data_IF_869568475632
#
_entry.id   IF_869568475632
#
_cell.length_a   1.000
_cell.length_b   1.000
_cell.length_c   1.000
_cell.angle_alpha   90.00
_cell.angle_beta   90.00
_cell.angle_gamma   90.00
#
_symmetry.space_group_name_H-M   'P 1'
#
loop_
_entity.id
_entity.type
_entity.pdbx_description
1 polymer ?
#
# COMPACT_ATOMS: atom_id res chain seq x y z
N UNK A 1 -59.62 1.02 42.05
CA UNK A 1 -57.87 1.68 42.42
C UNK A 1 -57.12 2.57 42.10
N UNK A 2 -56.43 3.20 43.90
CA UNK A 2 -56.44 4.17 43.83
C UNK A 2 -54.78 4.47 43.23
N UNK A 3 -54.27 5.72 43.06
CA UNK A 3 -53.21 6.23 42.04
C UNK A 3 -51.53 5.39 42.97
N UNK A 4 -51.83 5.01 44.72
CA UNK A 4 -51.19 4.10 44.78
C UNK A 4 -50.71 2.88 44.54
N UNK A 5 -52.02 2.39 44.22
CA UNK A 5 -52.08 0.86 43.46
C UNK A 5 -51.55 0.46 42.42
N UNK A 6 -51.43 1.51 41.53
CA UNK A 6 -50.92 1.57 40.32
C UNK A 6 -49.30 1.37 40.64
N UNK A 7 -48.26 2.48 41.39
CA UNK A 7 -47.43 2.36 41.64
C UNK A 7 -46.83 1.37 42.60
N UNK A 8 -47.94 0.49 43.19
CA UNK A 8 -47.17 -0.78 43.99
C UNK A 8 -47.12 -1.84 43.15
N UNK A 9 -48.09 -1.94 42.16
CA UNK A 9 -48.68 -3.33 40.81
C UNK A 9 -47.07 -2.61 39.75
N UNK A 10 -46.44 -1.53 39.18
CA UNK A 10 -45.25 -1.36 39.07
C UNK A 10 -44.22 -1.28 39.28
N UNK A 11 -43.83 -2.23 40.12
CA UNK A 11 -42.53 -2.74 41.06
C UNK A 11 -41.36 -2.19 39.43
N UNK A 12 -41.11 -0.91 39.63
CA UNK A 12 -39.59 -0.35 38.83
C UNK A 12 -39.22 -1.13 37.96
N UNK A 13 -40.19 -0.72 36.96
CA UNK A 13 -39.98 -0.50 35.54
C UNK A 13 -38.14 -0.09 35.13
N UNK A 14 -37.32 -0.98 35.16
CA UNK A 14 -35.92 -0.32 35.18
C UNK A 14 -36.36 0.13 33.63
N UNK A 15 -36.07 1.33 33.22
CA UNK A 15 -36.11 1.93 32.45
C UNK A 15 -34.98 1.87 31.29
N UNK A 16 -34.40 0.66 30.50
CA UNK A 16 -33.18 0.76 30.27
C UNK A 16 -32.49 1.66 29.55
N UNK A 17 -31.45 2.39 29.42
CA UNK A 17 -30.63 3.36 29.23
C UNK A 17 -30.02 2.78 28.14
N UNK A 18 -30.40 3.28 26.47
CA UNK A 18 -29.87 2.63 25.56
C UNK A 18 -28.73 3.63 25.16
N UNK A 19 -27.52 3.05 25.06
CA UNK A 19 -25.93 3.90 24.43
C UNK A 19 -25.76 3.03 23.60
N UNK A 20 -25.22 4.29 22.56
CA UNK A 20 -24.27 3.58 21.52
C UNK A 20 -22.77 3.89 21.30
N UNK A 21 -22.48 3.19 20.78
CA UNK A 21 -20.41 3.28 21.14
C UNK A 21 -19.90 2.54 19.84
N UNK A 22 -19.24 3.37 19.12
CA UNK A 22 -18.34 2.90 17.93
C UNK A 22 -16.70 2.75 18.69
N UNK A 23 -16.33 1.29 17.70
CA UNK A 23 -15.20 0.99 18.19
C UNK A 23 -14.53 0.80 16.77
N UNK A 24 -13.05 1.13 16.53
CA UNK A 24 -12.54 1.06 15.31
C UNK A 24 -11.37 0.11 15.88
N UNK A 25 -11.19 -0.84 14.27
CA UNK A 25 -10.12 -2.12 14.70
C UNK A 25 -9.80 -1.43 12.97
N UNK A 26 -8.13 -2.41 13.04
CA UNK A 26 -7.24 -2.13 11.81
C UNK A 26 -6.82 -3.78 12.14
N UNK A 27 -6.68 -4.03 10.59
CA UNK A 27 -6.00 -5.64 10.35
C UNK A 27 -5.51 -5.41 9.11
N UNK A 28 -4.76 -6.79 8.93
CA UNK A 28 -4.14 -7.22 7.48
C UNK A 28 -5.11 -7.83 7.18
N UNK A 29 -5.47 -8.15 5.77
CA UNK A 29 -6.55 -8.87 5.14
C UNK A 29 -5.77 -9.09 3.93
N UNK A 30 -6.47 -10.44 3.54
CA UNK A 30 -5.81 -10.94 1.95
C UNK A 30 -7.07 -10.39 1.16
N UNK A 31 -7.61 -11.20 0.27
CA UNK A 31 -8.54 -11.01 -0.79
C UNK A 31 -9.97 -11.34 -0.31
N UNK A 32 -10.85 -10.06 -0.42
CA UNK A 32 -12.07 -10.50 0.31
C UNK A 32 -12.34 -10.42 1.92
N UNK A 33 -11.60 -9.25 2.69
CA UNK A 33 -11.38 -8.61 4.05
C UNK A 33 -11.51 -10.30 5.05
N UNK A 34 -10.94 -11.12 4.40
CA UNK A 34 -10.86 -12.45 5.50
C UNK A 34 -12.34 -12.87 5.91
N UNK A 35 -14.05 -13.29 5.46
CA UNK A 35 -14.57 -13.35 5.63
C UNK A 35 -14.56 -12.54 7.59
N UNK A 36 -14.14 -11.22 7.55
CA UNK A 36 -14.24 -11.01 8.79
C UNK A 36 -15.75 -10.37 9.72
N UNK A 37 -16.45 -10.53 8.92
CA UNK A 37 -18.17 -10.30 9.36
C UNK A 37 -18.61 -11.70 9.74
N UNK A 38 -18.23 -13.00 9.06
CA UNK A 38 -18.38 -14.15 9.68
C UNK A 38 -17.85 -14.45 10.67
N UNK A 39 -16.11 -14.34 10.74
CA UNK A 39 -15.55 -14.81 11.99
C UNK A 39 -16.32 -13.69 13.16
N UNK A 40 -16.90 -12.54 13.19
CA UNK A 40 -17.45 -11.89 14.03
C UNK A 40 -19.00 -12.68 14.44
N UNK A 41 -19.22 -13.12 13.90
CA UNK A 41 -20.94 -13.87 13.97
C UNK A 41 -20.43 -15.25 14.47
N UNK A 42 -19.37 -16.17 14.39
CA UNK A 42 -19.06 -16.72 14.64
C UNK A 42 -18.25 -17.10 16.20
N UNK A 43 -17.80 -16.11 16.31
CA UNK A 43 -16.63 -15.49 17.81
C UNK A 43 -18.61 -15.23 19.11
N UNK A 44 -19.24 -15.28 18.50
CA UNK A 44 -20.58 -15.01 19.32
C UNK A 44 -21.65 -16.43 19.38
N UNK A 45 -21.01 -17.03 18.22
CA UNK A 45 -21.95 -18.43 18.07
C UNK A 45 -23.16 -18.75 18.59
N UNK A 46 -23.57 -19.29 19.51
CA UNK A 46 -24.78 -19.53 20.11
C UNK A 46 -25.77 -18.48 20.89
N UNK A 47 -25.11 -17.59 20.88
CA UNK A 47 -25.13 -15.86 21.97
C UNK A 47 -26.05 -14.76 20.50
N UNK A 48 -26.01 -15.44 19.48
CA UNK A 48 -26.65 -14.62 18.04
C UNK A 48 -28.31 -15.21 18.01
N UNK A 49 -29.17 -14.42 18.59
CA UNK A 49 -30.24 -14.24 17.76
C UNK A 49 -30.55 -13.90 16.07
N UNK A 50 -30.33 -12.88 15.97
CA UNK A 50 -30.68 -12.50 14.49
C UNK A 50 -28.87 -12.27 13.72
N UNK A 51 -28.49 -12.37 12.46
CA UNK A 51 -27.29 -12.02 11.78
C UNK A 51 -27.67 -11.71 9.95
N UNK A 52 -27.45 -10.09 9.79
CA UNK A 52 -28.05 -9.85 8.49
C UNK A 52 -26.96 -9.04 7.62
N UNK A 53 -26.92 -9.50 6.47
CA UNK A 53 -25.97 -8.39 5.48
C UNK A 53 -27.03 -7.67 5.26
N UNK A 54 -26.65 -6.45 5.49
CA UNK A 54 -27.36 -5.87 5.65
C UNK A 54 -26.93 -4.38 4.37
N UNK A 55 -26.10 -5.02 3.39
CA UNK A 55 -26.04 -4.51 1.47
C UNK A 55 -27.32 -4.92 1.05
N UNK A 56 -27.78 -6.54 0.91
CA UNK A 56 -29.41 -6.68 0.70
C UNK A 56 -30.10 -5.89 0.42
N UNK A 57 -30.32 -5.12 1.45
CA UNK A 57 -31.55 -4.01 1.23
C UNK A 57 -31.20 -2.30 0.68
N UNK A 58 -30.43 -2.33 0.11
CA UNK A 58 -30.26 -1.03 -0.71
C UNK A 58 -29.69 -1.69 -2.33
N UNK A 59 -30.44 -2.30 -3.16
CA UNK A 59 -30.63 -2.75 -3.84
C UNK A 59 -31.92 -2.11 -4.88
N UNK A 60 -32.62 -1.30 -5.61
CA UNK A 60 -33.78 -1.21 -5.86
C UNK A 60 -34.44 -1.76 -5.95
N UNK A 61 -36.06 -1.71 -5.45
CA UNK A 61 -37.07 -3.03 -5.55
C UNK A 61 -37.69 -3.03 -6.83
N UNK A 62 -36.86 -3.24 -8.15
CA UNK A 62 -36.93 -3.86 -9.47
C UNK A 62 -35.82 -5.22 -8.93
N UNK A 63 -35.15 -5.56 -8.91
CA UNK A 63 -34.23 -6.16 -8.61
C UNK A 63 -34.63 -7.84 -7.97
N UNK A 64 -36.17 -7.78 -7.25
CA UNK A 64 -36.58 -8.69 -6.36
C UNK A 64 -37.51 -9.75 -7.66
N UNK A 65 -37.84 -9.27 -8.63
CA UNK A 65 -38.31 -10.45 -9.64
C UNK A 65 -37.50 -11.27 -10.36
N UNK A 66 -35.93 -11.25 -10.24
CA UNK A 66 -35.29 -12.06 -10.28
C UNK A 66 -34.62 -12.91 -9.64
N UNK A 67 -35.17 -13.02 -8.99
CA UNK A 67 -35.04 -14.16 -7.48
C UNK A 67 -36.51 -15.14 -7.39
N UNK A 68 -37.28 -14.83 -7.61
CA UNK A 68 -38.40 -15.62 -7.57
C UNK A 68 -38.18 -17.37 -8.60
N UNK A 69 -37.45 -18.22 -8.22
CA UNK A 69 -36.76 -18.85 -9.10
C UNK A 69 -36.20 -20.31 -8.40
N UNK A 70 -36.38 -20.93 -7.13
CA UNK A 70 -36.13 -22.11 -7.52
C UNK A 70 -35.20 -22.40 -6.41
N UNK A 71 -35.31 -23.41 -5.23
CA UNK A 71 -34.58 -23.79 -4.18
C UNK A 71 -32.41 -23.81 -4.32
N UNK A 72 -32.33 -23.68 -3.50
CA UNK A 72 -30.97 -23.88 -3.00
C UNK A 72 -30.83 -23.59 -1.20
N UNK A 73 -30.14 -24.56 -0.96
CA UNK A 73 -29.27 -25.17 0.68
C UNK A 73 -29.13 -23.54 1.24
N UNK A 74 -30.34 -23.59 2.42
CA UNK A 74 -29.53 -22.34 3.48
C UNK A 74 -27.93 -22.01 3.27
N UNK A 75 -27.75 -20.78 2.49
CA UNK A 75 -26.82 -20.26 2.89
C UNK A 75 -26.49 -18.96 4.17
N UNK A 76 -25.38 -19.02 4.61
CA UNK A 76 -26.17 -18.46 5.39
C UNK A 76 -25.88 -17.02 5.24
N UNK A 77 -26.35 -16.27 6.19
CA UNK A 77 -26.92 -14.38 6.03
C UNK A 77 -25.62 -14.03 5.69
N UNK A 78 -24.76 -14.27 6.69
CA UNK A 78 -23.56 -13.15 6.27
C UNK A 78 -22.66 -14.43 5.43
N UNK A 79 -22.05 -13.64 4.60
CA UNK A 79 -20.71 -14.49 3.58
C UNK A 79 -19.47 -13.90 3.95
N UNK A 80 -18.27 -14.48 3.30
CA UNK A 80 -17.42 -13.94 3.26
C UNK A 80 -16.56 -12.59 3.07
N UNK A 81 -17.85 -12.25 1.94
CA UNK A 81 -17.57 -10.47 1.02
C UNK A 81 -18.77 -10.04 2.25
N UNK A 82 -19.65 -9.94 2.56
CA UNK A 82 -20.24 -9.26 3.53
C UNK A 82 -19.68 -8.11 4.39
N UNK A 83 -19.47 -6.81 3.98
CA UNK A 83 -19.12 -5.68 4.20
C UNK A 83 -19.97 -4.81 5.54
N UNK A 84 -21.58 -4.89 5.13
CA UNK A 84 -22.02 -4.09 5.98
C UNK A 84 -22.34 -4.97 6.85
N UNK A 85 -23.45 -5.42 8.09
CA UNK A 85 -24.02 -6.24 8.97
C UNK A 85 -24.48 -5.89 10.02
N UNK A 86 -25.58 -6.56 10.35
CA UNK A 86 -26.18 -6.29 11.81
C UNK A 86 -26.01 -8.06 12.46
N UNK A 87 -26.02 -7.47 13.70
CA UNK A 87 -26.08 -8.88 14.84
C UNK A 87 -26.61 -8.81 15.88
N UNK A 88 -27.88 -9.25 16.31
CA UNK A 88 -28.75 -9.06 17.64
C UNK A 88 -28.25 -10.65 18.42
N UNK A 89 -28.08 -10.24 19.32
CA UNK A 89 -28.16 -11.22 20.56
C UNK A 89 -29.26 -11.51 21.36
N UNK A 90 -29.21 -12.61 21.93
CA UNK A 90 -30.05 -12.76 22.89
C UNK A 90 -30.72 -12.52 23.75
N UNK A 91 -29.70 -11.60 24.62
CA UNK A 91 -29.57 -10.11 25.35
C UNK A 91 -30.12 -9.09 25.10
N UNK A 92 -30.21 -9.09 23.66
CA UNK A 92 -30.84 -7.75 23.13
C UNK A 92 -29.95 -6.48 23.06
N UNK A 93 -28.55 -7.33 23.02
CA UNK A 93 -27.20 -6.47 22.63
C UNK A 93 -27.23 -6.29 20.47
N UNK A 94 -27.46 -5.40 20.00
CA UNK A 94 -27.54 -4.80 18.68
C UNK A 94 -25.95 -4.38 18.35
N UNK A 95 -25.27 -4.97 17.57
CA UNK A 95 -23.71 -4.71 16.62
C UNK A 95 -24.50 -4.54 15.08
N UNK A 96 -24.00 -3.21 14.81
CA UNK A 96 -23.76 -2.86 13.48
C UNK A 96 -22.42 -2.79 12.88
N UNK A 97 -22.09 -3.45 12.16
CA UNK A 97 -20.69 -3.61 11.34
C UNK A 97 -20.44 -2.80 10.19
N UNK A 98 -19.10 -2.43 9.60
CA UNK A 98 -18.72 -1.65 8.61
C UNK A 98 -17.33 -2.00 8.28
N UNK A 99 -16.81 -2.99 7.38
CA UNK A 99 -15.62 -3.14 7.27
C UNK A 99 -15.22 -2.65 5.82
N UNK A 100 -13.88 -1.69 5.81
CA UNK A 100 -13.67 -0.80 4.55
C UNK A 100 -12.10 -1.49 4.21
N UNK A 101 -12.10 -2.11 3.13
CA UNK A 101 -10.68 -3.25 2.69
C UNK A 101 -10.51 -2.10 1.45
N UNK A 102 -10.88 -0.94 1.16
CA UNK A 102 -10.50 -0.01 0.15
C UNK A 102 -8.81 0.67 -0.06
N UNK A 103 -8.57 0.69 -0.97
CA UNK A 103 -6.88 1.42 -1.13
C UNK A 103 -7.17 2.59 -0.07
N UNK A 104 -7.86 3.05 0.49
CA UNK A 104 -8.18 4.83 1.45
C UNK A 104 -8.19 3.71 2.71
N UNK A 105 -8.36 2.28 2.80
CA UNK A 105 -8.27 2.08 4.30
C UNK A 105 -6.88 1.71 4.30
N UNK A 106 -5.96 1.12 3.35
CA UNK A 106 -4.01 1.02 3.12
C UNK A 106 -3.56 2.50 3.23
N UNK A 107 -4.31 3.21 2.36
CA UNK A 107 -3.49 4.72 2.78
C UNK A 107 -3.81 5.70 4.55
N UNK A 108 -4.98 4.93 5.05
CA UNK A 108 -4.58 5.00 6.06
C UNK A 108 -3.85 4.18 7.41
N UNK A 109 -3.74 2.86 6.91
CA UNK A 109 -2.53 2.33 7.44
C UNK A 109 -1.14 2.88 7.36
N UNK A 110 -0.86 3.54 6.51
CA UNK A 110 0.37 4.15 6.11
C UNK A 110 0.40 5.38 7.12
N UNK A 111 -0.72 6.53 6.85
CA UNK A 111 -0.92 7.57 7.21
C UNK A 111 -0.78 7.38 9.15
N UNK A 112 -1.42 6.09 9.48
CA UNK A 112 -1.07 6.16 11.00
C UNK A 112 0.46 5.21 11.99
N UNK A 113 0.89 4.84 11.01
CA UNK A 113 2.23 4.44 10.74
C UNK A 113 3.38 5.68 11.19
N UNK A 114 3.08 6.50 10.17
CA UNK A 114 3.63 7.85 9.99
C UNK A 114 2.85 8.55 11.65
N UNK A 115 1.75 8.43 11.87
CA UNK A 115 1.92 9.11 13.09
C UNK A 115 2.32 8.65 14.39
N UNK A 116 2.66 7.47 14.22
CA UNK A 116 3.42 6.79 15.56
C UNK A 116 4.79 7.01 15.48
N UNK A 117 5.30 7.86 14.45
CA UNK A 117 6.76 7.66 13.95
C UNK A 117 7.42 7.60 15.30
N UNK A 118 6.89 8.80 15.84
CA UNK A 118 7.69 9.62 17.34
C UNK A 118 7.91 8.98 18.36
N UNK A 119 6.78 7.64 18.31
CA UNK A 119 6.98 7.05 19.78
C UNK A 119 8.32 6.84 20.51
N UNK A 120 8.04 6.99 21.47
CA UNK A 120 9.33 6.71 22.78
C UNK A 120 9.55 5.17 22.93
N UNK A 121 10.19 4.28 22.16
CA UNK A 121 10.36 3.19 22.12
C UNK A 121 12.12 3.08 21.84
N UNK A 122 12.28 2.49 22.88
CA UNK A 122 14.30 2.30 22.73
C UNK A 122 14.85 1.08 21.78
N UNK A 123 13.94 0.02 21.83
CA UNK A 123 14.75 -0.72 20.74
C UNK A 123 14.32 -0.64 19.26
N UNK A 124 15.12 0.51 18.63
CA UNK A 124 14.85 1.23 17.37
C UNK A 124 14.45 -0.32 16.46
N UNK A 125 14.74 -1.54 16.11
CA UNK A 125 14.42 -2.55 15.33
C UNK A 125 12.76 -2.81 15.97
N UNK A 126 12.68 -3.13 17.03
CA UNK A 126 11.21 -3.38 17.84
C UNK A 126 10.67 -2.24 17.25
N UNK A 127 10.83 -1.10 17.14
CA UNK A 127 9.94 0.03 17.11
C UNK A 127 9.52 0.07 15.29
N UNK A 128 10.34 -0.28 14.54
CA UNK A 128 10.63 -0.43 13.04
C UNK A 128 9.64 -1.98 12.98
N UNK A 129 9.65 -2.48 13.50
CA UNK A 129 8.92 -4.09 13.18
C UNK A 129 7.37 -3.88 13.49
N UNK A 130 7.16 -2.85 14.90
CA UNK A 130 5.98 -2.55 15.01
C UNK A 130 4.98 -1.54 13.75
N UNK A 131 5.98 -0.66 13.32
CA UNK A 131 5.40 0.61 12.23
C UNK A 131 5.16 -0.34 11.43
N UNK A 132 5.80 -1.03 10.66
CA UNK A 132 6.49 -1.88 9.62
C UNK A 132 4.25 -2.76 9.95
N UNK A 133 4.13 -3.32 10.67
CA UNK A 133 2.75 -3.97 10.67
C UNK A 133 1.96 -2.78 10.81
N UNK A 134 1.53 -1.68 11.14
CA UNK A 134 0.53 -0.46 10.97
C UNK A 134 0.61 -0.59 9.90
N UNK A 135 1.88 0.14 9.01
CA UNK A 135 1.78 0.72 7.53
C UNK A 135 1.13 -1.13 6.94
N UNK A 136 1.10 -1.83 7.00
CA UNK A 136 0.52 -3.11 6.58
C UNK A 136 -0.98 -2.82 6.53
N UNK A 137 -1.57 -2.20 7.65
CA UNK A 137 -3.12 -2.55 7.58
C UNK A 137 -3.84 -1.59 6.59
N UNK A 138 -4.76 -2.76 5.91
CA UNK A 138 -5.33 -2.94 4.64
C UNK A 138 -6.57 -2.36 4.76
N UNK A 139 -7.52 -2.65 5.87
CA UNK A 139 -8.43 -3.13 5.89
C UNK A 139 -9.02 -2.22 7.49
N UNK A 140 -10.15 -2.12 7.93
CA UNK A 140 -10.38 -0.99 8.69
C UNK A 140 -12.13 -1.51 9.03
N UNK A 141 -12.24 -1.78 10.52
CA UNK A 141 -13.81 -2.22 10.70
C UNK A 141 -14.17 -1.30 11.84
N UNK A 142 -15.12 -1.03 11.84
CA UNK A 142 -15.95 -0.15 12.95
C UNK A 142 -17.17 -1.15 13.16
N UNK A 143 -17.47 -1.07 14.73
CA UNK A 143 -18.17 -1.93 15.51
C UNK A 143 -19.08 -0.76 16.25
N UNK A 144 -20.19 -0.49 15.80
CA UNK A 144 -21.14 0.12 16.58
C UNK A 144 -22.13 -0.50 17.64
N UNK A 145 -21.76 -0.80 18.73
CA UNK A 145 -22.79 -1.67 19.63
C UNK A 145 -23.46 -0.87 20.04
N UNK A 146 -24.92 -1.16 20.30
CA UNK A 146 -26.12 -0.45 21.52
C UNK A 146 -26.82 -1.50 22.03
N UNK A 147 -26.67 -0.91 23.45
CA UNK A 147 -27.12 -1.50 24.67
C UNK A 147 -27.94 -1.00 25.43
N UNK A 148 -28.60 -2.07 26.05
CA UNK A 148 -29.81 -1.80 26.94
C UNK A 148 -29.52 -1.75 28.95
N UNK A 149 -28.87 -0.26 29.06
CA UNK A 149 -28.81 -0.74 30.12
C UNK A 149 -30.17 -0.89 31.66
N UNK A 150 -30.36 -1.34 32.38
CA UNK A 150 -30.76 -0.91 33.38
C UNK A 150 -30.22 -0.36 34.67
N UNK A 151 -30.87 0.74 35.39
CA UNK A 151 -30.73 1.58 36.13
C UNK A 151 -30.23 0.98 37.44
N UNK A 152 -29.95 -0.10 37.50
CA UNK A 152 -29.19 -0.81 39.04
C UNK A 152 -27.48 -0.39 38.98
N UNK A 153 -27.30 0.34 40.18
CA UNK A 153 -26.46 0.87 40.75
C UNK A 153 -24.80 0.48 40.38
N UNK A 154 -24.72 -0.55 39.28
CA UNK A 154 -23.35 -1.01 39.11
C UNK A 154 -22.98 -0.50 37.80
N UNK A 155 -23.23 0.70 37.55
CA UNK A 155 -22.66 1.59 35.98
C UNK A 155 -21.51 0.99 35.50
N UNK A 156 -20.34 1.43 36.68
CA UNK A 156 -18.68 0.86 36.22
C UNK A 156 -18.84 -0.38 35.74
N UNK A 157 -18.82 -1.77 36.01
CA UNK A 157 -18.85 -3.07 35.63
C UNK A 157 -18.93 -3.04 34.53
N UNK A 158 -20.17 -2.88 34.09
CA UNK A 158 -20.75 -2.84 32.31
C UNK A 158 -20.26 -2.43 32.05
N UNK A 159 -19.44 -1.67 31.46
CA UNK A 159 -18.78 -1.02 30.40
C UNK A 159 -17.37 -1.20 30.88
N UNK A 160 -16.60 -2.33 31.53
CA UNK A 160 -15.48 -2.79 31.39
C UNK A 160 -16.01 -4.16 30.84
N UNK A 161 -17.02 -5.07 31.51
CA UNK A 161 -17.29 -6.31 30.18
C UNK A 161 -17.48 -6.05 29.10
N UNK A 162 -18.16 -4.90 28.53
CA UNK A 162 -18.81 -4.61 27.30
C UNK A 162 -17.19 -4.16 26.50
N UNK A 163 -16.36 -3.46 27.10
CA UNK A 163 -14.96 -3.52 26.55
C UNK A 163 -14.26 -4.69 25.95
N UNK A 164 -14.65 -5.71 26.94
CA UNK A 164 -14.33 -6.32 27.23
C UNK A 164 -14.15 -7.88 25.91
N UNK A 165 -15.73 -7.70 25.82
CA UNK A 165 -16.64 -8.28 24.67
C UNK A 165 -16.21 -7.88 23.57
N UNK A 166 -16.05 -6.66 23.42
CA UNK A 166 -15.54 -6.24 21.79
C UNK A 166 -14.21 -6.29 21.68
N UNK A 167 -13.49 -5.87 22.80
CA UNK A 167 -12.12 -6.29 22.39
C UNK A 167 -12.09 -7.76 21.78
N UNK A 168 -12.66 -8.26 22.54
CA UNK A 168 -12.67 -10.24 22.29
C UNK A 168 -13.42 -10.79 21.01
N UNK A 169 -14.25 -9.76 20.20
CA UNK A 169 -14.32 -9.83 19.20
C UNK A 169 -13.23 -9.21 18.06
N UNK A 170 -12.60 -8.67 18.46
CA UNK A 170 -11.49 -7.84 17.72
C UNK A 170 -10.64 -8.51 17.62
N UNK A 171 -10.00 -9.92 18.20
CA UNK A 171 -9.51 -11.20 18.94
C UNK A 171 -9.89 -12.23 17.41
N UNK A 172 -11.10 -12.32 17.49
CA UNK A 172 -11.66 -13.10 15.97
C UNK A 172 -11.28 -13.45 14.79
N UNK A 173 -10.50 -11.41 14.40
CA UNK A 173 -10.32 -11.16 12.72
C UNK A 173 -8.94 -10.61 13.17
N UNK A 174 -7.84 -10.77 14.06
CA UNK A 174 -6.92 -10.48 14.38
C UNK A 174 -7.02 -9.18 14.65
N UNK A 175 -7.63 -8.38 14.72
CA UNK A 175 -8.29 -6.41 14.81
C UNK A 175 -7.53 -6.16 16.01
N UNK A 176 -6.47 -5.07 15.39
CA UNK A 176 -5.93 -3.96 16.26
C UNK A 176 -6.72 -3.02 16.88
N UNK A 177 -7.41 -2.56 17.60
CA UNK A 177 -8.16 -1.18 18.30
C UNK A 177 -7.67 -0.39 18.53
N UNK A 178 -7.97 0.56 18.17
CA UNK A 178 -7.18 2.22 18.61
C UNK A 178 -8.24 2.30 19.66
N UNK A 179 -8.16 2.96 20.44
CA UNK A 179 -8.23 3.74 21.34
C UNK A 179 -8.04 4.84 21.92
N UNK A 180 -8.74 6.04 21.72
CA UNK A 180 -7.64 6.88 21.68
C UNK A 180 -7.09 7.43 20.18
N UNK A 181 -6.48 8.36 19.67
CA UNK A 181 -5.70 8.69 19.04
C UNK A 181 -4.52 8.46 19.60
N UNK A 182 -3.99 8.27 20.08
CA UNK A 182 -2.74 7.89 20.98
C UNK A 182 -2.49 6.67 21.36
N UNK A 183 -3.24 5.29 21.07
CA UNK A 183 -2.90 3.85 21.81
C UNK A 183 -3.74 2.87 20.74
N UNK A 184 -2.87 2.11 20.37
CA UNK A 184 -2.90 1.18 19.61
C UNK A 184 -2.91 -0.14 20.13
N UNK A 185 -3.90 -1.17 20.69
CA UNK A 185 -3.80 -2.30 21.02
C UNK A 185 -3.70 -3.23 20.12
N UNK A 186 -3.07 -4.53 20.49
CA UNK A 186 -2.77 -5.91 19.87
C UNK A 186 -3.92 -6.36 20.16
N UNK A 187 -4.42 -7.62 19.26
CA UNK A 187 -5.45 -8.54 19.26
C UNK A 187 -5.74 -9.37 20.87
N UNK A 188 -4.56 -9.32 21.29
CA UNK A 188 -4.00 -10.25 22.81
C UNK A 188 -4.30 -9.09 23.62
N UNK A 189 -4.93 -8.10 23.73
CA UNK A 189 -4.93 -7.02 24.44
C UNK A 189 -4.03 -5.96 24.96
N UNK A 190 -3.00 -6.32 24.67
CA UNK A 190 -1.77 -5.87 25.07
C UNK A 190 -1.49 -4.54 24.60
N UNK A 191 -0.75 -3.43 24.86
CA UNK A 191 -0.30 -2.31 23.87
C UNK A 191 0.92 -2.73 23.22
N UNK A 192 0.36 -2.41 21.83
CA UNK A 192 1.12 -2.26 20.68
C UNK A 192 1.89 -1.37 20.02
N UNK A 193 1.55 -0.33 19.99
CA UNK A 193 1.67 0.91 20.21
C UNK A 193 1.53 2.10 20.64
N UNK A 194 1.87 3.23 21.88
CA UNK A 194 0.97 4.02 22.09
C UNK A 194 2.22 5.42 22.71
N UNK A 195 1.51 6.72 22.16
CA UNK A 195 2.56 7.87 22.36
C UNK A 195 2.65 8.38 23.64
N UNK A 196 2.67 7.75 24.61
CA UNK A 196 2.27 7.45 26.51
C UNK A 196 3.26 6.66 27.01
N UNK A 197 3.24 5.43 26.60
CA UNK A 197 4.21 4.43 26.94
C UNK A 197 4.94 4.02 26.54
N UNK A 198 5.37 3.78 24.94
CA UNK A 198 5.59 3.24 24.13
C UNK A 198 4.83 1.50 23.60
N UNK A 199 5.34 0.67 24.17
CA UNK A 199 5.02 -0.72 23.52
C UNK A 199 5.19 -1.69 25.00
N UNK A 200 3.97 -2.42 25.10
CA UNK A 200 4.39 -3.50 25.79
C UNK A 200 4.99 -5.03 24.88
N UNK A 201 5.71 -5.01 23.96
CA UNK A 201 6.77 -5.81 23.61
C UNK A 201 7.61 -6.10 23.82
N UNK A 202 8.49 -6.70 23.39
CA UNK A 202 9.59 -7.03 23.77
C UNK A 202 10.82 -7.46 22.59
N UNK A 203 9.53 -8.29 21.85
CA UNK A 203 9.63 -8.68 19.83
C UNK A 203 8.78 -8.55 19.48
N UNK A 204 8.73 -8.68 17.97
CA UNK A 204 7.39 -8.60 17.03
C UNK A 204 7.76 -8.95 15.58
N UNK A 205 7.09 -9.50 15.13
CA UNK A 205 7.58 -9.94 13.81
C UNK A 205 5.79 -9.56 12.84
N UNK A 206 6.02 -9.14 12.21
CA UNK A 206 5.05 -8.42 10.98
C UNK A 206 4.39 -9.40 10.75
N UNK A 207 2.49 -9.34 10.69
CA UNK A 207 2.02 -10.26 9.95
C UNK A 207 2.16 -10.08 8.51
N UNK A 208 1.91 -10.64 7.69
CA UNK A 208 1.95 -10.56 6.20
C UNK A 208 1.07 -11.57 5.33
N UNK A 209 -0.31 -11.47 5.62
CA UNK A 209 -0.98 -12.49 4.70
C UNK A 209 -0.17 -12.92 3.37
N UNK A 210 -0.40 -14.66 3.29
CA UNK A 210 0.33 -14.66 1.94
C UNK A 210 0.07 -14.21 0.52
N UNK A 211 -1.06 -13.85 0.49
CA UNK A 211 -2.02 -13.44 -0.50
C UNK A 211 -2.03 -12.03 -1.21
N UNK A 212 -1.30 -11.18 0.34
CA UNK A 212 -0.58 -9.91 0.06
C UNK A 212 1.27 -9.87 -0.42
N UNK A 213 1.52 -10.99 -0.02
CA UNK A 213 2.92 -11.37 -0.34
C UNK A 213 2.67 -11.22 -1.84
N UNK A 214 3.38 -11.15 -3.22
CA UNK A 214 2.90 -11.21 -4.41
C UNK A 214 3.83 -12.74 -4.94
N UNK A 215 3.77 -13.97 -4.56
CA UNK A 215 4.04 -15.24 -4.63
C UNK A 215 3.54 -15.58 -6.00
N UNK A 216 4.54 -15.38 -6.93
CA UNK A 216 4.28 -16.26 -8.29
C UNK A 216 5.20 -16.88 -8.12
N UNK A 217 4.81 -18.37 -9.09
CA UNK A 217 5.71 -19.49 -8.53
C UNK A 217 6.82 -18.88 -9.90
N UNK A 218 8.26 -18.61 -9.70
CA UNK A 218 9.56 -18.95 -9.92
C UNK A 218 9.64 -19.55 -11.00
N UNK A 219 9.40 -19.05 -12.50
CA UNK A 219 9.85 -19.68 -13.36
C UNK A 219 11.81 -20.69 -13.33
N UNK A 220 12.07 -21.94 -14.24
CA UNK A 220 13.18 -21.64 -14.27
C UNK A 220 14.13 -21.12 -14.77
N UNK A 221 13.54 -19.87 -15.56
CA UNK A 221 14.48 -18.56 -15.90
C UNK A 221 14.76 -17.57 -14.97
N UNK A 222 13.48 -17.30 -14.16
CA UNK A 222 13.44 -16.51 -13.03
C UNK A 222 15.24 -17.15 -12.22
N UNK A 223 14.87 -18.46 -11.36
CA UNK A 223 15.80 -18.95 -10.74
C UNK A 223 17.11 -18.91 -11.16
N UNK A 224 17.38 -19.41 -12.86
CA UNK A 224 18.77 -18.86 -13.33
C UNK A 224 19.09 -17.59 -13.68
N UNK A 225 18.61 -16.86 -13.66
CA UNK A 225 18.63 -14.94 -13.29
C UNK A 225 18.95 -14.84 -12.03
N UNK A 226 18.24 -15.25 -11.12
CA UNK A 226 18.53 -14.96 -9.67
C UNK A 226 19.98 -15.53 -9.13
N UNK A 227 20.39 -16.40 -9.83
CA UNK A 227 21.60 -17.01 -9.34
C UNK A 227 22.71 -16.52 -10.07
N UNK A 228 22.53 -15.50 -11.49
CA UNK A 228 23.79 -15.13 -11.98
C UNK A 228 23.64 -13.76 -11.16
N UNK A 229 22.51 -12.88 -10.57
CA UNK A 229 22.91 -12.11 -9.74
C UNK A 229 23.31 -11.82 -8.53
N UNK A 230 23.08 -13.14 -7.85
CA UNK A 230 23.66 -12.93 -6.78
C UNK A 230 25.37 -13.17 -6.70
N UNK A 231 25.60 -14.17 -7.98
CA UNK A 231 26.73 -14.53 -8.16
C UNK A 231 28.34 -13.10 -8.39
N UNK A 232 26.77 -11.81 -8.87
CA UNK A 232 27.56 -10.63 -9.01
C UNK A 232 27.76 -9.75 -7.74
N UNK A 233 26.48 -10.01 -7.13
CA UNK A 233 26.49 -8.87 -5.44
C UNK A 233 27.46 -9.65 -4.64
N UNK A 234 27.66 -11.25 -4.63
CA UNK A 234 29.07 -11.99 -3.97
C UNK A 234 30.18 -11.56 -4.73
N UNK A 235 30.31 -11.29 -5.47
CA UNK A 235 31.58 -10.79 -6.61
C UNK A 235 32.20 -9.88 -5.56
N UNK A 236 31.21 -8.69 -5.84
CA UNK A 236 31.45 -7.29 -5.08
C UNK A 236 31.33 -7.51 -3.50
N UNK A 237 31.64 -8.34 -2.81
CA UNK A 237 31.03 -8.58 -1.09
C UNK A 237 30.39 -8.18 -0.65
N UNK A 238 28.69 -7.87 -1.35
CA UNK A 238 28.02 -7.31 -0.75
C UNK A 238 26.86 -8.11 -0.28
N UNK A 239 26.36 -7.93 1.01
CA UNK A 239 24.93 -9.00 1.31
C UNK A 239 24.19 -9.63 0.16
N UNK A 240 23.56 -10.92 0.29
CA UNK A 240 22.70 -11.02 -0.46
C UNK A 240 21.46 -12.23 -0.30
N UNK A 241 20.17 -12.21 -0.22
CA UNK A 241 19.16 -13.20 0.45
C UNK A 241 19.17 -13.91 -0.70
N UNK A 242 19.50 -15.58 -0.36
CA UNK A 242 19.46 -16.69 -0.62
C UNK A 242 18.45 -16.76 -1.40
N UNK A 243 17.13 -16.92 -0.81
CA UNK A 243 15.90 -17.20 -1.57
C UNK A 243 14.74 -15.96 -1.67
N UNK A 244 15.35 -14.89 -2.09
CA UNK A 244 14.36 -13.71 -2.83
C UNK A 244 13.82 -14.08 -3.64
N UNK A 245 12.66 -14.18 -3.78
CA UNK A 245 11.95 -13.85 -5.09
C UNK A 245 12.46 -12.70 -5.74
N UNK A 246 12.17 -12.95 -7.27
CA UNK A 246 12.50 -11.63 -8.45
C UNK A 246 11.08 -10.76 -8.42
N UNK A 247 11.40 -9.70 -8.29
CA UNK A 247 10.17 -8.60 -7.79
C UNK A 247 8.84 -9.01 -9.48
N UNK A 248 9.36 -9.14 -10.62
CA UNK A 248 8.70 -9.53 -11.37
C UNK A 248 9.19 -10.44 -12.14
N UNK A 249 8.01 -11.79 -12.24
CA UNK A 249 8.31 -13.27 -12.96
C UNK A 249 8.39 -12.67 -14.18
N UNK A 250 9.34 -13.89 -14.98
CA UNK A 250 9.46 -13.92 -16.58
C UNK A 250 8.19 -14.15 -17.46
N UNK A 251 7.37 -15.07 -16.66
CA UNK A 251 5.95 -15.41 -17.41
C UNK A 251 5.12 -14.04 -17.11
N UNK A 252 5.24 -13.02 -15.89
CA UNK A 252 4.74 -11.52 -16.29
C UNK A 252 5.41 -10.68 -17.25
N UNK A 253 6.43 -10.13 -17.27
CA UNK A 253 6.97 -9.56 -18.06
C UNK A 253 6.74 -9.22 -19.08
N UNK A 254 6.13 -8.22 -20.03
CA UNK A 254 5.88 -7.42 -21.18
C UNK A 254 6.81 -6.38 -21.59
N UNK A 255 7.59 -6.08 -22.35
CA UNK A 255 8.36 -5.77 -23.06
C UNK A 255 7.57 -4.87 -24.30
N UNK A 256 7.21 -3.73 -24.09
CA UNK A 256 6.57 -2.79 -25.39
C UNK A 256 7.08 -2.56 -26.66
N UNK A 257 6.56 -1.96 -27.68
CA UNK A 257 7.51 -1.47 -28.63
C UNK A 257 8.11 -0.71 -28.75
N UNK A 258 9.37 -0.35 -29.75
CA UNK A 258 10.58 0.60 -29.45
C UNK A 258 9.52 2.02 -29.93
N UNK A 259 8.82 2.19 -30.37
CA UNK A 259 7.87 3.71 -30.22
C UNK A 259 7.17 4.07 -28.64
N UNK A 260 6.87 3.54 -28.32
CA UNK A 260 6.34 3.82 -26.56
C UNK A 260 7.82 3.76 -26.12
N UNK A 261 8.15 2.82 -26.25
CA UNK A 261 9.61 3.34 -24.85
C UNK A 261 10.30 4.48 -25.28
N UNK A 262 10.77 5.07 -26.64
CA UNK A 262 10.83 6.30 -26.99
C UNK A 262 10.32 7.18 -27.04
N UNK A 263 8.92 6.95 -26.85
CA UNK A 263 7.88 8.37 -26.13
C UNK A 263 8.03 8.43 -24.59
N UNK A 264 8.03 7.27 -24.06
CA UNK A 264 7.97 7.27 -22.60
C UNK A 264 9.35 8.17 -22.07
N UNK A 265 10.41 7.89 -22.86
CA UNK A 265 12.01 7.77 -22.23
C UNK A 265 11.88 9.90 -22.73
N UNK A 266 11.86 10.06 -23.87
CA UNK A 266 11.32 11.78 -23.97
C UNK A 266 10.24 12.28 -22.80
N UNK A 267 9.40 11.56 -22.96
CA UNK A 267 8.07 12.45 -21.57
C UNK A 267 8.54 12.06 -20.32
N UNK A 268 9.23 11.52 -19.34
CA UNK A 268 9.92 10.98 -18.28
C UNK A 268 11.24 12.60 -18.61
N UNK A 269 11.93 12.58 -19.46
CA UNK A 269 13.09 13.58 -19.76
C UNK A 269 12.50 15.11 -19.76
N UNK A 270 11.41 15.21 -20.59
CA UNK A 270 10.40 16.81 -20.49
C UNK A 270 9.95 16.75 -19.11
N UNK A 271 9.81 16.00 -17.74
CA UNK A 271 9.33 16.03 -16.64
C UNK A 271 10.56 16.70 -15.73
N UNK A 272 11.80 15.95 -15.99
CA UNK A 272 13.18 16.55 -15.45
C UNK A 272 13.65 17.71 -15.87
N UNK A 273 13.25 18.13 -16.99
CA UNK A 273 13.35 19.42 -17.77
C UNK A 273 12.20 20.31 -17.25
N UNK A 274 10.98 19.97 -16.86
CA UNK A 274 10.55 21.19 -15.94
C UNK A 274 11.03 21.13 -14.83
N UNK A 275 10.84 20.14 -14.05
CA UNK A 275 12.01 20.47 -12.56
C UNK A 275 12.82 21.28 -12.50
N UNK A 276 13.87 21.02 -13.50
CA UNK A 276 15.39 21.79 -13.07
C UNK A 276 14.68 23.47 -13.67
N UNK A 277 13.75 23.47 -14.56
CA UNK A 277 14.18 25.11 -15.34
C UNK A 277 13.28 26.01 -13.95
N UNK A 278 12.04 24.79 -13.39
CA UNK A 278 11.42 25.75 -12.05
C UNK A 278 12.54 25.83 -10.63
N UNK A 279 13.02 24.90 -10.72
CA UNK A 279 14.54 25.23 -9.76
C UNK A 279 15.13 26.37 -9.86
N UNK A 280 15.42 26.53 -11.27
CA UNK A 280 16.59 27.60 -11.42
C UNK A 280 15.90 28.73 -11.89
N UNK A 281 14.40 28.94 -11.87
CA UNK A 281 13.57 30.48 -12.71
C UNK A 281 12.25 30.54 -11.64
N UNK A 282 12.14 29.70 -10.96
CA UNK A 282 10.62 29.51 -10.25
C UNK A 282 9.48 30.06 -11.00
N UNK A 283 8.88 30.67 -10.73
CA UNK A 283 7.33 30.79 -11.76
C UNK A 283 7.39 31.38 -12.74
N UNK A 284 8.91 31.98 -12.98
CA UNK A 284 9.31 32.73 -14.34
C UNK A 284 9.58 31.45 -15.32
N UNK A 285 9.72 29.88 -14.65
CA UNK A 285 10.22 29.29 -15.60
C UNK A 285 8.80 28.91 -16.76
N UNK A 286 7.98 29.22 -16.42
CA UNK A 286 6.29 28.69 -17.35
C UNK A 286 6.62 28.59 -18.84
N UNK A 287 6.88 30.37 -18.95
CA UNK A 287 7.04 30.20 -20.77
C UNK A 287 8.34 29.18 -21.32
N UNK A 288 9.41 29.03 -20.67
CA UNK A 288 10.65 28.17 -20.84
C UNK A 288 9.93 26.46 -20.96
N UNK A 289 9.05 26.39 -20.19
CA UNK A 289 8.87 24.93 -20.00
C UNK A 289 7.66 24.49 -21.03
N UNK A 290 6.97 25.63 -21.25
CA UNK A 290 6.08 25.59 -22.54
C UNK A 290 6.97 25.58 -24.13
N UNK A 291 8.04 25.76 -24.20
CA UNK A 291 8.73 26.27 -25.37
C UNK A 291 9.39 24.52 -25.40
N UNK A 292 9.54 23.92 -24.54
CA UNK A 292 10.19 22.68 -24.94
C UNK A 292 9.29 22.04 -24.83
N UNK A 293 8.22 22.10 -24.32
CA UNK A 293 7.04 21.01 -24.59
C UNK A 293 6.31 20.97 -25.96
N UNK A 294 6.50 21.87 -26.24
CA UNK A 294 6.02 22.44 -27.66
C UNK A 294 6.92 21.70 -28.63
N UNK A 295 8.04 21.09 -28.43
CA UNK A 295 9.36 20.84 -29.19
C UNK A 295 9.66 19.08 -28.94
N UNK A 296 9.44 18.94 -27.69
CA UNK A 296 9.50 17.39 -26.94
C UNK A 296 7.88 16.54 -27.68
N UNK A 297 6.57 17.72 -27.91
CA UNK A 297 5.93 17.09 -28.33
C UNK A 297 5.89 16.92 -29.80
N UNK A 298 6.30 18.13 -30.67
CA UNK A 298 6.30 17.87 -32.30
C UNK A 298 7.78 17.25 -32.41
N UNK A 299 8.65 16.28 -31.80
CA UNK A 299 9.29 15.48 -32.12
C UNK A 299 9.53 13.90 -32.17
N UNK A 300 8.49 13.79 -30.73
CA UNK A 300 8.19 12.48 -30.17
C UNK A 300 6.64 12.18 -30.06
N UNK A 301 5.80 13.22 -30.15
CA UNK A 301 4.16 13.10 -29.53
C UNK A 301 4.04 12.53 -28.19
N UNK A 302 4.71 13.45 -27.12
CA UNK A 302 4.68 12.65 -25.71
C UNK A 302 3.14 12.74 -25.20
N UNK A 303 2.39 14.30 -25.86
CA UNK A 303 1.34 14.39 -25.27
C UNK A 303 0.42 12.79 -24.91
N UNK A 304 0.79 11.74 -26.15
CA UNK A 304 -0.06 10.69 -26.10
C UNK A 304 0.20 9.71 -24.59
N UNK A 305 1.44 10.02 -24.37
CA UNK A 305 1.82 8.80 -23.30
C UNK A 305 2.29 9.61 -21.69
N UNK A 306 2.48 10.47 -21.59
CA UNK A 306 2.05 11.08 -20.22
C UNK A 306 1.12 10.86 -19.64
N UNK A 307 1.19 10.37 -18.07
CA UNK A 307 0.45 10.38 -17.05
C UNK A 307 -0.55 11.51 -16.81
N UNK A 308 -1.57 11.01 -15.62
CA UNK A 308 -2.53 11.64 -15.78
C UNK A 308 -1.66 12.90 -14.08
N UNK A 309 -0.72 12.42 -13.64
CA UNK A 309 0.34 13.06 -12.62
C UNK A 309 1.21 14.03 -13.69
N UNK A 310 1.68 13.14 -14.55
CA UNK A 310 2.34 14.32 -15.25
C UNK A 310 2.50 15.31 -16.19
N UNK A 311 0.54 14.57 -16.63
CA UNK A 311 0.36 16.07 -17.22
C UNK A 311 -0.59 17.01 -16.61
N UNK A 312 -0.73 16.96 -15.09
CA UNK A 312 -1.24 17.71 -13.72
C UNK A 312 0.28 18.76 -13.64
N UNK A 313 1.45 18.21 -13.68
CA UNK A 313 2.52 18.78 -13.40
C UNK A 313 3.22 19.23 -14.10
N UNK A 314 3.20 19.00 -15.59
CA UNK A 314 3.51 20.09 -16.24
C UNK A 314 2.78 21.35 -17.16
N UNK A 315 1.33 21.10 -16.37
CA UNK A 315 0.67 22.16 -16.50
C UNK A 315 0.29 22.89 -15.11
N UNK A 316 0.45 22.52 -14.16
CA UNK A 316 0.30 23.03 -13.13
C UNK A 316 1.41 23.73 -12.30
N UNK A 317 2.49 22.95 -12.67
CA UNK A 317 3.62 23.19 -11.96
C UNK A 317 3.56 22.99 -10.91
N UNK A 318 4.67 22.65 -9.56
CA UNK A 318 4.14 22.40 -8.06
C UNK A 318 5.76 22.99 -7.39
N UNK A 319 5.09 24.19 -6.81
CA UNK A 319 6.02 25.36 -5.42
C UNK A 319 6.08 24.22 -4.52
N UNK A 320 6.30 22.74 -5.00
CA UNK A 320 6.43 21.59 -3.50
C UNK A 320 7.75 21.31 -4.19
N UNK A 321 8.96 21.75 -3.18
CA UNK A 321 10.09 20.82 -3.19
C UNK A 321 10.66 19.63 -3.17
N UNK A 322 9.74 18.75 -2.69
CA UNK A 322 9.83 17.30 -2.72
C UNK A 322 9.79 16.65 -3.93
N UNK A 323 8.14 17.41 -4.24
CA UNK A 323 8.00 16.85 -5.71
C UNK A 323 9.18 17.66 -6.59
N UNK A 324 9.27 18.71 -6.75
CA UNK A 324 10.66 19.02 -7.30
C UNK A 324 11.46 18.18 -7.73
N UNK A 325 12.24 17.46 -6.26
CA UNK A 325 13.22 16.96 -6.01
C UNK A 325 13.13 15.34 -7.02
N UNK A 326 11.64 14.54 -6.42
CA UNK A 326 11.21 13.49 -7.28
C UNK A 326 11.30 13.94 -8.91
N UNK A 327 10.89 14.67 -9.20
CA UNK A 327 11.12 14.20 -10.73
C UNK A 327 12.44 14.98 -11.34
N UNK A 328 13.27 15.67 -10.21
CA UNK A 328 14.66 15.67 -10.91
C UNK A 328 15.34 14.66 -11.06
N UNK A 329 15.12 13.67 -9.99
CA UNK A 329 15.83 12.05 -9.96
C UNK A 329 15.22 11.46 -11.16
N UNK A 330 13.90 12.02 -11.48
CA UNK A 330 13.83 10.92 -12.79
C UNK A 330 14.79 11.19 -13.87
N UNK A 331 15.78 12.19 -14.32
CA UNK A 331 16.58 11.51 -15.03
C UNK A 331 17.42 10.82 -15.11
N UNK A 332 17.18 9.57 -13.99
CA UNK A 332 17.87 8.55 -14.36
C UNK A 332 17.41 7.46 -15.03
N UNK A 333 15.75 7.80 -15.39
CA UNK A 333 15.33 6.95 -15.67
C UNK A 333 15.00 6.90 -17.53
N UNK A 334 15.26 8.12 -18.28
CA UNK A 334 15.47 8.19 -19.41
C UNK A 334 16.67 7.38 -19.95
N UNK A 335 17.94 7.69 -19.79
CA UNK A 335 19.15 6.56 -20.02
C UNK A 335 18.99 5.33 -19.70
N UNK A 336 18.20 4.41 -18.89
CA UNK A 336 17.56 3.26 -19.10
C UNK A 336 16.49 2.95 -19.98
N UNK A 337 15.75 3.71 -20.48
CA UNK A 337 14.85 3.41 -21.80
C UNK A 337 15.63 3.60 -22.85
N UNK A 338 16.85 4.63 -23.27
CA UNK A 338 17.75 4.95 -24.27
C UNK A 338 18.32 3.63 -24.20
N UNK A 339 19.01 2.87 -22.80
CA UNK A 339 19.64 1.74 -22.71
C UNK A 339 18.91 0.52 -23.15
N UNK A 340 17.49 0.49 -23.13
CA UNK A 340 16.77 -1.01 -23.43
C UNK A 340 17.02 -0.84 -25.15
N UNK A 341 16.97 -0.11 -25.60
CA UNK A 341 17.17 0.41 -27.45
C UNK A 341 18.59 0.74 -28.07
N UNK A 342 19.43 -0.22 -26.82
CA UNK A 342 21.36 0.30 -27.32
C UNK A 342 21.42 1.42 -27.93
N UNK A 343 20.62 2.52 -28.18
CA UNK A 343 21.01 3.88 -27.65
C UNK A 343 22.16 4.43 -26.93
N UNK A 344 22.31 4.33 -26.16
CA UNK A 344 23.18 4.63 -24.70
C UNK A 344 23.62 3.93 -24.14
N UNK A 345 24.87 3.51 -23.34
CA UNK A 345 25.30 3.13 -22.12
C UNK A 345 25.03 3.52 -21.27
N UNK A 346 24.71 2.79 -20.17
CA UNK A 346 24.52 3.45 -18.73
C UNK A 346 25.97 3.89 -17.74
N UNK A 347 26.20 4.52 -16.73
CA UNK A 347 26.90 5.03 -16.39
C UNK A 347 26.88 4.06 -15.02
N UNK A 348 28.11 4.52 -14.68
CA UNK A 348 28.28 3.25 -12.86
C UNK A 348 27.59 4.09 -12.25
N UNK A 349 27.12 3.02 -10.79
CA UNK A 349 25.98 3.04 -9.92
C UNK A 349 26.05 4.22 -8.61
N UNK A 350 27.57 4.20 -9.09
CA UNK A 350 27.52 5.75 -8.14
C UNK A 350 28.58 7.17 -8.87
N UNK A 351 27.59 7.00 -10.05
CA UNK A 351 27.72 8.24 -11.09
C UNK A 351 26.43 8.79 -11.41
N UNK A 352 25.96 9.68 -11.15
CA UNK A 352 24.87 10.59 -11.70
C UNK A 352 24.88 10.53 -13.40
N UNK A 353 23.85 10.12 -14.17
CA UNK A 353 23.85 10.25 -15.41
C UNK A 353 23.93 11.59 -16.36
N UNK A 354 24.62 11.81 -17.40
CA UNK A 354 24.78 12.82 -18.27
C UNK A 354 23.64 13.42 -18.16
N UNK A 355 22.81 14.03 -17.79
CA UNK A 355 21.85 15.03 -17.87
C UNK A 355 21.74 15.84 -18.82
N UNK A 356 22.55 16.69 -19.07
CA UNK A 356 22.54 17.63 -19.88
C UNK A 356 23.33 16.86 -21.62
N UNK A 357 23.71 15.58 -21.07
CA UNK A 357 23.97 14.94 -22.85
C UNK A 357 22.80 14.23 -23.36
N UNK A 358 21.77 13.84 -22.35
CA UNK A 358 20.64 13.18 -22.18
C UNK A 358 19.82 14.01 -23.35
N UNK A 359 19.61 15.30 -22.54
CA UNK A 359 18.94 16.54 -22.84
C UNK A 359 19.13 16.93 -24.56
N UNK A 360 20.71 17.18 -24.54
CA UNK A 360 21.08 16.99 -26.02
C UNK A 360 20.88 16.27 -27.02
N UNK A 361 20.88 14.90 -26.47
CA UNK A 361 20.55 13.66 -27.12
C UNK A 361 18.92 14.19 -28.16
N UNK A 362 18.06 13.93 -26.74
CA UNK A 362 17.13 14.59 -27.66
C UNK A 362 16.57 15.50 -28.24
N UNK A 363 17.25 16.64 -28.33
CA UNK A 363 16.96 18.06 -28.80
C UNK A 363 17.42 17.57 -30.44
N UNK A 364 18.63 17.21 -30.74
CA UNK A 364 19.51 16.49 -31.93
C UNK A 364 18.27 15.42 -32.72
N UNK A 365 17.43 14.78 -31.68
CA UNK A 365 16.93 13.45 -33.01
C UNK A 365 15.23 14.13 -32.81
N UNK A 366 14.51 13.01 -33.16
CA UNK A 366 13.07 13.11 -33.55
C UNK A 366 12.69 11.35 -33.51
N UNK A 367 11.47 11.16 -33.15
CA UNK A 367 10.64 10.13 -33.18
C UNK A 367 11.61 8.66 -34.16
N UNK A 368 11.17 9.25 -35.38
CA UNK A 368 11.75 8.71 -36.72
C UNK A 368 13.09 8.10 -36.53
N UNK A 369 14.35 9.48 -36.50
CA UNK A 369 15.71 8.87 -36.69
C UNK A 369 15.71 7.99 -34.91
N UNK A 370 15.58 8.09 -33.86
CA UNK A 370 15.90 7.36 -33.15
C UNK A 370 14.99 5.91 -33.16
N UNK A 371 13.43 5.90 -33.86
CA UNK A 371 13.37 4.39 -34.04
C UNK A 371 14.17 3.39 -35.13
N UNK A 372 14.71 4.24 -35.95
CA UNK A 372 15.74 3.89 -37.02
C UNK A 372 16.84 3.30 -36.52
N UNK A 373 17.68 3.90 -35.54
CA UNK A 373 18.97 3.94 -34.63
C UNK A 373 18.60 2.94 -33.65
N UNK A 374 17.44 2.73 -33.21
CA UNK A 374 17.36 1.82 -31.76
C UNK A 374 17.34 0.13 -32.11
N UNK A 375 17.90 -0.73 -31.66
CA UNK A 375 18.49 -2.04 -31.37
C UNK A 375 17.44 -2.26 -30.41
N UNK A 376 16.25 -2.77 -30.19
CA UNK A 376 15.83 -3.47 -28.70
C UNK A 376 16.18 -4.45 -27.75
N UNK A 377 17.15 -4.66 -27.27
CA UNK A 377 18.12 -5.55 -26.44
C UNK A 377 17.16 -6.78 -25.55
N UNK A 378 17.63 -7.88 -25.67
CA UNK A 378 17.01 -8.47 -25.56
C UNK A 378 16.12 -9.06 -23.92
N UNK A 379 14.84 -9.41 -24.04
CA UNK A 379 14.06 -9.44 -22.74
C UNK A 379 14.97 -10.31 -21.43
N UNK A 380 15.91 -11.31 -21.81
CA UNK A 380 17.06 -11.43 -20.47
C UNK A 380 17.49 -10.32 -20.17
N UNK A 381 18.59 -9.82 -21.28
CA UNK A 381 19.05 -8.47 -20.90
C UNK A 381 18.66 -7.37 -19.70
N UNK A 382 17.22 -7.13 -20.14
CA UNK A 382 16.34 -5.99 -19.81
C UNK A 382 15.95 -6.56 -18.15
N UNK A 383 16.12 -7.84 -18.29
CA UNK A 383 15.56 -8.47 -17.24
C UNK A 383 16.45 -8.79 -16.18
N UNK A 384 17.37 -8.94 -16.73
CA UNK A 384 18.86 -9.47 -16.01
C UNK A 384 19.45 -8.18 -15.01
N UNK A 385 18.86 -6.69 -15.81
CA UNK A 385 19.53 -5.93 -15.32
C UNK A 385 18.71 -5.38 -13.97
N UNK A 386 17.22 -5.92 -14.21
CA UNK A 386 16.04 -5.40 -13.23
C UNK A 386 16.22 -6.10 -12.12
N UNK A 387 16.33 -7.84 -12.43
CA UNK A 387 17.29 -8.36 -10.98
C UNK A 387 17.83 -8.14 -10.22
N UNK A 388 18.93 -7.82 -10.82
CA UNK A 388 20.61 -6.91 -10.48
C UNK A 388 20.29 -5.63 -8.99
N UNK A 389 19.29 -4.76 -10.21
CA UNK A 389 18.89 -3.59 -9.35
C UNK A 389 18.37 -3.89 -8.15
N UNK A 390 17.20 -5.23 -8.56
CA UNK A 390 16.21 -5.12 -6.97
C UNK A 390 16.73 -6.40 -5.93
N UNK A 391 18.14 -6.40 -6.40
CA UNK A 391 18.73 -7.66 -4.88
C UNK A 391 19.69 -6.48 -4.58
N UNK A 392 20.24 -5.45 -5.57
CA UNK A 392 21.37 -4.64 -4.56
C UNK A 392 20.70 -3.60 -3.96
N UNK A 393 19.78 -3.01 -4.17
CA UNK A 393 18.52 -2.43 -3.40
C UNK A 393 17.67 -2.83 -2.15
N UNK A 394 17.90 -4.55 -2.11
CA UNK A 394 17.81 -5.38 -0.80
C UNK A 394 19.58 -5.20 -0.04
N UNK A 395 20.40 -5.60 -0.55
CA UNK A 395 21.77 -4.80 -0.21
C UNK A 395 21.81 -4.08 0.75
N UNK A 396 21.64 -2.90 -0.03
CA UNK A 396 21.20 -1.11 0.63
C UNK A 396 21.12 -1.28 1.78
N UNK A 397 19.85 -1.72 1.87
CA UNK A 397 18.91 -1.62 2.96
C UNK A 397 19.37 -2.49 3.87
N UNK A 398 19.76 -3.90 3.53
CA UNK A 398 20.55 -4.69 5.12
C UNK A 398 21.78 -3.87 5.52
N UNK A 399 22.93 -3.77 4.57
CA UNK A 399 23.50 -2.40 5.09
C UNK A 399 24.08 -1.34 6.06
N UNK A 400 22.52 -1.03 5.90
CA UNK A 400 21.75 0.29 6.43
C UNK A 400 21.46 -0.13 7.70
N UNK A 401 20.57 -1.11 7.61
CA UNK A 401 19.42 -1.34 8.85
C UNK A 401 20.59 -2.38 9.87
N UNK A 402 21.72 -3.27 9.27
CA UNK A 402 22.42 -4.49 9.82
C UNK A 402 24.01 -3.75 9.95
N UNK A 403 24.52 -2.90 9.97
CA UNK A 403 25.87 -2.67 9.06
C UNK A 403 26.76 -3.84 10.02
N UNK A 404 26.12 -3.36 11.89
CA UNK A 404 27.44 -4.36 12.04
C UNK A 404 27.33 -6.29 12.05
N UNK A 405 26.22 -6.79 10.99
CA UNK A 405 26.23 -8.34 10.69
C UNK A 405 27.44 -8.91 9.69
N UNK A 406 27.69 -6.89 8.73
CA UNK A 406 28.79 -7.16 7.92
C UNK A 406 29.59 -5.99 8.01
N UNK A 407 30.41 -6.41 9.47
CA UNK A 407 31.58 -5.89 9.66
C UNK A 407 31.01 -4.01 8.96
N UNK A 408 30.39 -3.57 9.54
CA UNK A 408 30.32 -2.23 9.12
C UNK A 408 30.58 -1.74 7.81
N UNK A 409 30.94 -2.83 6.61
CA UNK A 409 30.69 -2.54 5.62
C UNK A 409 29.86 -1.51 4.39
N UNK A 410 30.27 -0.02 3.95
CA UNK A 410 29.32 0.62 3.36
C UNK A 410 29.24 0.37 2.33
N UNK A 411 28.03 0.80 1.75
CA UNK A 411 27.29 0.32 0.63
C UNK A 411 27.42 1.47 -0.54
N UNK A 412 28.26 0.83 -1.65
CA UNK A 412 29.44 1.59 -2.53
C UNK A 412 28.58 2.37 -3.59
N UNK A 413 27.23 1.79 -3.86
CA UNK A 413 26.86 3.20 -4.68
C UNK A 413 25.49 3.65 -4.32
N UNK A 414 25.07 4.52 -5.39
CA UNK A 414 24.21 5.65 -4.48
C UNK A 414 22.63 5.14 -4.91
N UNK A 415 22.11 4.79 -3.58
CA UNK A 415 20.43 4.17 -3.78
C UNK A 415 19.69 4.97 -4.26
N UNK A 416 19.62 5.95 -4.80
CA UNK A 416 18.50 6.70 -5.59
C UNK A 416 18.77 6.97 -6.46
N UNK A 417 20.13 6.75 -7.28
CA UNK A 417 20.41 6.19 -8.70
C UNK A 417 20.10 4.83 -9.15
N UNK A 418 19.71 3.46 -8.04
CA UNK A 418 19.59 2.32 -7.76
C UNK A 418 18.11 2.58 -8.36
N UNK A 419 17.46 3.32 -7.06
CA UNK A 419 16.13 3.13 -7.31
C UNK A 419 15.34 3.82 -8.14
N UNK A 420 15.37 4.47 -9.30
CA UNK A 420 15.19 5.13 -10.07
C UNK A 420 15.56 4.60 -11.99
N UNK A 421 16.73 3.98 -11.38
CA UNK A 421 16.97 3.45 -12.30
C UNK A 421 16.32 1.54 -12.98
N UNK A 422 15.48 1.20 -11.23
CA UNK A 422 14.92 -0.12 -10.97
C UNK A 422 13.42 0.43 -11.64
N UNK A 423 12.82 1.75 -11.31
CA UNK A 423 11.64 2.31 -11.68
C UNK A 423 11.28 2.13 -13.45
N UNK A 424 12.49 2.58 -14.16
CA UNK A 424 12.45 2.54 -15.36
C UNK A 424 12.43 1.17 -15.94
N UNK A 425 12.95 0.32 -15.11
CA UNK A 425 13.02 -1.10 -15.62
C UNK A 425 11.97 -2.05 -15.01
N UNK A 426 10.84 -1.50 -14.15
CA UNK A 426 10.15 -2.29 -13.77
C UNK A 426 9.06 -1.99 -14.56
N UNK A 427 9.13 -1.01 -14.81
CA UNK A 427 7.75 0.11 -15.91
C UNK A 427 8.13 -0.83 -17.38
N UNK A 428 8.96 -1.04 -17.85
CA UNK A 428 9.62 -1.24 -19.17
C UNK A 428 8.86 -3.03 -18.92
N UNK A 429 8.70 -3.40 -17.92
CA UNK A 429 8.43 -5.14 -17.76
C UNK A 429 6.87 -4.99 -17.68
N UNK A 430 5.93 -3.76 -17.50
CA UNK A 430 5.09 -4.08 -17.41
C UNK A 430 4.51 -2.31 -17.49
N UNK A 431 4.27 -2.52 -18.61
CA UNK A 431 4.15 -0.98 -19.77
C UNK A 431 2.71 -0.79 -19.70
N UNK A 432 1.93 -1.11 -19.14
CA UNK A 432 0.36 -1.24 -19.08
C UNK A 432 0.02 -0.48 -17.32
N UNK A 433 1.05 -0.56 -16.67
CA UNK A 433 1.01 0.14 -15.49
C UNK A 433 1.19 1.64 -15.61
N UNK A 434 0.75 2.75 -15.12
CA UNK A 434 1.41 4.72 -14.72
C UNK A 434 2.89 3.65 -14.03
N UNK A 435 3.59 4.40 -14.57
CA UNK A 435 4.78 4.66 -13.48
C UNK A 435 4.90 4.93 -12.15
N UNK A 436 4.06 5.85 -12.01
CA UNK A 436 3.30 6.01 -10.44
C UNK A 436 2.73 4.81 -9.80
N UNK A 437 1.93 3.78 -10.23
CA UNK A 437 1.33 2.39 -10.18
C UNK A 437 2.99 1.67 -9.61
N UNK A 438 3.52 1.97 -10.79
CA UNK A 438 5.05 0.66 -10.36
C UNK A 438 5.86 1.48 -9.43
N UNK A 439 5.85 2.73 -9.31
CA UNK A 439 6.42 3.18 -7.77
C UNK A 439 5.64 2.72 -6.73
N UNK A 440 4.48 3.04 -6.58
CA UNK A 440 4.19 2.54 -5.61
C UNK A 440 3.81 0.95 -4.76
N UNK A 441 4.19 0.39 -5.40
CA UNK A 441 4.41 -1.11 -6.08
C UNK A 441 5.47 -1.54 -5.42
N UNK A 442 6.61 -0.47 -5.64
CA UNK A 442 8.20 -0.96 -5.59
C UNK A 442 8.64 -1.07 -4.01
N UNK A 443 8.54 -2.69 -3.36
CA UNK A 443 9.01 -2.55 -2.20
C UNK A 443 10.70 -2.54 -1.97
N UNK A 444 11.24 -2.34 -0.72
CA UNK A 444 12.72 -2.61 -0.76
C UNK A 444 13.30 -3.89 -0.23
#
# INVERSE_FOLDING_TARGET
MGIFDFFKKNKEEEIPLRIAKDFYFHSVVGKNGDGIARKIVEYFGDKVEEAVDMHKNFVDEDVLSYFEGEDTEKEFPIQDWTRIFRIKLKDGTEINGEIDDSEMAAKYGAGLAEHFSDVNIKDENLKQMLLTQIAFFNCKTKLMATFDFYKSGKKKNEKVKLLDFILGAGKSFDGYPLFSTETLYSPDKKVFVSKKIGTEFKEFTPFIPKELIDNFEMTDEDNARMARSIEKIEADGLPYLENMHTSISEARAVIPDKELIIKRAAAIQMTGIASELYNEMQENAKEKIKEFLEIFEKQYGIKEVLTNEEKNYLEKYADDVRINSEYNWRYECPPVLLWALSLQELTDLSTICNVKGTIEYFMENDLETLMNKAELRSKDEIMDMLDYLYRLNWSAVELRIRPENHNNKKFPYDESIIHFRRLALEWLVQPEKSIEDVEAEMHT
#
